data_IF_247927489312
#
_entry.id   IF_247927489312
#
_cell.length_a   1.000
_cell.length_b   1.000
_cell.length_c   1.000
_cell.angle_alpha   90.00
_cell.angle_beta   90.00
_cell.angle_gamma   90.00
#
_symmetry.space_group_name_H-M   'P 1'
#
loop_
_entity.id
_entity.type
_entity.pdbx_description
1 polymer ?
#
# COMPACT_ATOMS: atom_id res chain seq x y z
N UNK A 1 -14.51 24.56 -10.98
CA UNK A 1 -13.44 23.58 -10.92
C UNK A 1 -13.50 22.18 -10.65
N UNK A 2 -13.94 21.30 -10.88
CA UNK A 2 -14.26 19.76 -10.32
C UNK A 2 -12.78 19.35 -9.65
N UNK A 3 -12.50 19.26 -8.27
CA UNK A 3 -11.15 18.89 -8.12
C UNK A 3 -11.53 16.64 -8.16
N UNK A 4 -10.94 16.23 -9.36
CA UNK A 4 -10.92 15.17 -8.91
C UNK A 4 -10.30 14.27 -7.65
N UNK A 5 -10.63 13.53 -6.71
CA UNK A 5 -9.67 12.88 -5.51
C UNK A 5 -9.57 11.59 -6.70
N UNK A 6 -9.00 11.43 -7.89
CA UNK A 6 -8.59 10.01 -7.85
C UNK A 6 -6.84 10.33 -8.27
N UNK A 7 -6.34 9.23 -8.04
CA UNK A 7 -4.75 9.04 -8.18
C UNK A 7 -4.56 7.37 -8.10
N UNK A 8 -3.21 7.25 -8.00
CA UNK A 8 -2.59 5.66 -7.69
C UNK A 8 -1.77 5.41 -6.62
N UNK A 9 -1.86 4.52 -6.40
CA UNK A 9 -0.42 4.19 -5.25
C UNK A 9 0.32 3.04 -6.07
N UNK A 10 1.27 3.65 -6.35
CA UNK A 10 2.25 2.66 -7.17
C UNK A 10 3.56 2.31 -5.91
N UNK A 11 3.86 0.49 -5.81
CA UNK A 11 4.60 -0.05 -5.32
C UNK A 11 5.36 -1.20 -5.84
N UNK A 12 6.76 -0.59 -5.81
CA UNK A 12 7.71 -1.99 -6.17
C UNK A 12 8.25 -2.90 -5.15
N UNK A 13 8.65 -3.88 -5.22
CA UNK A 13 9.65 -4.86 -4.98
C UNK A 13 11.18 -4.27 -5.34
N UNK A 14 12.18 -3.98 -4.76
CA UNK A 14 13.51 -3.52 -4.90
C UNK A 14 14.23 -4.69 -4.90
N UNK A 15 13.91 -5.13 -3.52
CA UNK A 15 15.17 -6.55 -3.42
C UNK A 15 14.16 -7.66 -2.61
N UNK A 16 14.59 -9.31 -2.26
CA UNK A 16 14.05 -9.82 -2.22
C UNK A 16 15.31 -11.18 -1.58
N UNK A 17 15.18 -11.52 -0.17
CA UNK A 17 16.18 -12.51 -0.11
C UNK A 17 15.28 -13.71 0.63
N UNK A 18 15.51 -14.74 0.21
CA UNK A 18 15.05 -16.16 0.59
C UNK A 18 15.99 -16.81 1.22
N UNK A 19 15.75 -17.52 2.14
CA UNK A 19 16.46 -19.00 2.94
C UNK A 19 16.47 -19.94 1.39
N UNK A 20 17.39 -20.86 1.43
CA UNK A 20 17.99 -21.78 0.52
C UNK A 20 16.59 -22.72 0.42
N UNK A 21 15.58 -22.47 -0.34
CA UNK A 21 14.33 -23.63 -1.11
C UNK A 21 14.58 -23.17 -2.24
N UNK A 22 15.44 -23.48 -3.29
CA UNK A 22 15.11 -23.74 -4.78
C UNK A 22 14.10 -23.23 -5.77
N UNK A 23 12.87 -23.81 -4.94
CA UNK A 23 11.85 -23.40 -5.94
C UNK A 23 10.78 -22.96 -5.22
N UNK A 24 11.02 -21.88 -3.73
CA UNK A 24 10.13 -20.91 -3.65
C UNK A 24 9.80 -20.05 -4.41
N UNK A 25 8.04 -19.73 -5.09
CA UNK A 25 7.95 -18.42 -5.43
C UNK A 25 6.77 -17.63 -4.75
N UNK A 26 7.01 -17.17 -4.07
CA UNK A 26 6.47 -16.23 -3.17
C UNK A 26 5.04 -14.98 -3.85
N UNK A 27 4.65 -15.44 -3.29
CA UNK A 27 3.31 -14.57 -3.73
C UNK A 27 2.78 -13.29 -2.50
N UNK A 28 2.97 -12.15 -2.99
CA UNK A 28 2.43 -11.04 -2.01
C UNK A 28 0.94 -10.19 -2.63
N UNK A 29 0.52 -10.82 -1.19
CA UNK A 29 -0.60 -9.66 -0.85
C UNK A 29 -0.54 -8.30 -0.41
N UNK A 30 -0.96 -7.45 -0.96
CA UNK A 30 -1.26 -5.97 -0.25
C UNK A 30 -2.57 -5.67 -0.33
N UNK A 31 -2.15 -5.25 0.41
CA UNK A 31 -3.83 -4.34 1.68
C UNK A 31 -3.66 -2.94 1.64
N UNK A 32 -4.18 -2.36 0.83
CA UNK A 32 -4.18 -0.46 1.40
C UNK A 32 -5.66 -0.74 2.05
N UNK A 33 -5.50 0.36 3.58
CA UNK A 33 -6.82 0.31 4.20
C UNK A 33 -6.28 1.71 4.87
N UNK A 34 -7.54 2.10 5.53
CA UNK A 34 -7.25 3.32 6.47
C UNK A 34 -6.37 3.25 7.47
N UNK A 35 -5.94 4.13 7.75
CA UNK A 35 -5.33 4.31 8.95
C UNK A 35 -6.06 3.99 9.98
N UNK A 36 -5.49 2.54 10.95
CA UNK A 36 -5.72 2.30 12.18
C UNK A 36 -4.88 2.40 13.26
N UNK A 37 -5.03 3.09 14.37
CA UNK A 37 -4.02 3.37 15.56
C UNK A 37 -3.34 2.06 16.48
N UNK A 38 -3.96 1.04 16.08
CA UNK A 38 -4.23 -0.29 16.63
C UNK A 38 -4.04 -1.61 15.22
N UNK A 39 -2.95 -2.00 15.09
CA UNK A 39 -3.21 -2.65 13.79
C UNK A 39 -4.34 -4.11 13.84
N UNK A 40 -5.24 -3.75 13.12
CA UNK A 40 -6.07 -5.04 12.83
C UNK A 40 -5.76 -6.02 11.64
N UNK A 41 -5.06 -6.73 11.96
CA UNK A 41 -4.50 -7.93 10.45
C UNK A 41 -5.76 -8.95 9.92
N UNK A 42 -7.48 -8.23 10.43
CA UNK A 42 -8.45 -8.39 9.74
C UNK A 42 -9.08 -7.45 9.14
N UNK A 43 -8.85 -6.33 9.29
CA UNK A 43 -9.70 -5.21 8.64
C UNK A 43 -9.43 -5.21 7.53
N UNK A 44 -10.82 -4.53 6.71
CA UNK A 44 -10.92 -4.52 5.73
C UNK A 44 -9.89 -3.75 4.29
N UNK A 45 -9.90 -3.88 3.50
CA UNK A 45 -8.57 -3.52 2.34
C UNK A 45 -9.51 -1.99 1.86
N UNK A 46 -9.51 -1.58 2.34
CA UNK A 46 -10.55 -0.12 2.15
C UNK A 46 -10.27 0.97 0.83
N UNK A 47 -8.87 0.70 0.86
CA UNK A 47 -8.12 1.35 -0.46
C UNK A 47 -7.89 0.42 -1.42
N UNK A 48 -8.07 -0.95 -1.35
CA UNK A 48 -7.79 -1.61 -2.74
C UNK A 48 -7.14 -2.79 -1.91
N UNK A 49 -6.70 -4.14 -2.62
CA UNK A 49 -6.21 -4.87 -2.71
C UNK A 49 -5.28 -5.58 -3.71
N UNK A 50 -4.44 -6.44 -4.15
CA UNK A 50 -3.69 -6.91 -4.94
C UNK A 50 -3.30 -7.84 -4.28
N UNK A 51 -2.91 -9.36 -5.53
CA UNK A 51 -2.07 -10.24 -5.23
C UNK A 51 -1.40 -10.64 -6.38
N UNK A 52 -0.23 -10.54 -6.03
CA UNK A 52 1.05 -11.29 -7.03
C UNK A 52 1.95 -11.32 -6.75
N UNK A 53 2.33 -12.48 -7.78
CA UNK A 53 4.24 -12.76 -7.86
C UNK A 53 5.37 -11.49 -7.72
N UNK A 54 6.58 -11.67 -7.23
CA UNK A 54 7.25 -11.26 -6.72
C UNK A 54 8.17 -10.59 -8.56
N UNK A 55 7.84 -11.01 -9.48
CA UNK A 55 7.94 -10.29 -10.63
C UNK A 55 7.32 -9.24 -11.20
N UNK A 56 6.05 -9.38 -11.12
CA UNK A 56 5.23 -8.62 -11.39
C UNK A 56 5.83 -7.55 -10.24
N UNK A 57 5.47 -7.61 -9.44
CA UNK A 57 5.85 -6.70 -7.87
C UNK A 57 6.84 -6.02 -8.25
N UNK A 58 8.05 -6.86 -9.19
CA UNK A 58 9.58 -6.14 -9.03
C UNK A 58 9.35 -4.72 -10.84
N UNK A 59 8.22 -5.10 -11.59
CA UNK A 59 7.80 -4.54 -12.91
C UNK A 59 6.82 -3.61 -12.27
N UNK A 60 6.60 -2.76 -10.91
CA UNK A 60 5.59 -1.90 -10.67
C UNK A 60 4.53 -2.49 -10.48
N UNK A 61 3.37 -2.17 -9.39
CA UNK A 61 2.00 -2.16 -9.42
C UNK A 61 1.28 -0.83 -9.02
N UNK A 62 0.04 -0.82 -9.36
CA UNK A 62 -1.07 0.50 -9.44
C UNK A 62 -2.25 -0.22 -8.82
N UNK A 63 -2.24 0.73 -7.59
CA UNK A 63 -3.63 0.81 -7.34
C UNK A 63 -4.35 2.10 -7.16
N UNK A 64 -5.23 1.38 -7.92
CA UNK A 64 -5.95 2.85 -8.54
C UNK A 64 -6.83 3.23 -7.30
N UNK A 65 -7.34 4.42 -7.12
CA UNK A 65 -8.38 5.12 -6.47
C UNK A 65 -9.15 6.29 -6.48
N UNK A 66 -9.93 6.78 -5.94
CA UNK A 66 -11.34 7.75 -6.29
C UNK A 66 -11.64 8.09 -5.59
N UNK A 67 -10.94 8.33 -4.79
CA UNK A 67 -10.95 9.19 -3.26
C UNK A 67 -9.78 10.00 -2.45
N UNK A 68 -9.64 10.86 -2.09
CA UNK A 68 -8.52 12.10 -1.65
C UNK A 68 -7.88 10.91 -0.80
N UNK A 69 -6.84 11.58 -1.26
CA UNK A 69 -5.33 10.92 -0.54
C UNK A 69 -5.05 11.59 0.66
N UNK A 70 -5.32 10.81 1.79
CA UNK A 70 -4.89 11.41 3.23
C UNK A 70 -3.45 11.39 3.68
N UNK A 71 -3.19 12.45 3.42
CA UNK A 71 -1.61 13.15 4.08
C UNK A 71 -1.73 12.72 4.89
N UNK A 72 -0.85 12.23 5.45
CA UNK A 72 0.11 12.41 7.32
C UNK A 72 0.92 13.52 7.04
N UNK A 73 1.51 14.38 7.90
CA UNK A 73 2.22 15.38 7.60
C UNK A 73 3.64 14.71 8.38
N UNK A 74 3.87 14.02 8.72
CA UNK A 74 4.94 13.31 9.52
C UNK A 74 5.58 12.30 7.82
N UNK A 75 6.98 12.29 8.14
CA UNK A 75 7.99 11.57 6.79
C UNK A 75 7.44 9.85 6.92
N UNK A 76 6.69 9.80 5.43
CA UNK A 76 6.85 8.76 5.19
C UNK A 76 8.25 7.83 5.26
N UNK A 77 8.15 7.21 6.27
CA UNK A 77 9.85 6.70 6.11
C UNK A 77 10.24 5.00 6.03
N UNK A 78 8.94 4.22 6.58
CA UNK A 78 8.67 3.07 7.08
C UNK A 78 7.45 2.43 6.45
N UNK A 79 7.54 1.67 5.56
CA UNK A 79 6.90 0.66 4.96
C UNK A 79 6.24 -0.56 6.13
N UNK A 80 6.08 0.15 7.22
CA UNK A 80 5.23 -0.74 8.12
C UNK A 80 4.60 0.43 9.26
N UNK A 81 3.80 0.66 9.32
CA UNK A 81 2.72 1.11 10.15
C UNK A 81 3.12 2.50 10.95
N UNK A 82 3.24 3.63 9.77
CA UNK A 82 3.24 4.98 10.79
C UNK A 82 2.66 5.91 10.38
N UNK A 83 1.30 6.57 10.46
CA UNK A 83 1.93 8.14 11.04
C UNK A 83 0.83 8.19 12.18
N UNK A 84 1.39 8.40 13.50
CA UNK A 84 -0.03 9.57 14.18
C UNK A 84 -0.12 10.91 13.29
N UNK A 85 -1.78 10.71 13.50
CA UNK A 85 -2.26 11.90 12.77
C UNK A 85 -2.53 11.86 11.48
N UNK A 86 -3.39 11.50 10.79
CA UNK A 86 -3.80 11.54 9.29
C UNK A 86 -4.78 12.73 8.85
N UNK A 87 -4.54 13.29 8.88
CA UNK A 87 -5.55 14.30 8.04
C UNK A 87 -6.22 14.50 7.03
N UNK A 88 -7.20 13.98 6.59
CA UNK A 88 -8.20 13.87 5.64
C UNK A 88 -8.03 15.22 4.85
N UNK A 89 -7.42 15.26 3.33
CA UNK A 89 -7.28 15.94 2.56
C UNK A 89 -8.51 15.97 2.24
N UNK A 90 -9.67 17.17 2.30
CA UNK A 90 -10.97 16.88 1.70
C UNK A 90 -10.16 17.45 0.31
N UNK A 91 -10.91 17.44 -1.21
CA UNK A 91 -11.45 17.73 -1.63
C UNK A 91 -12.70 17.45 -1.70
#
# INVERSE_FOLDING_TARGET
LQCSCAGSFEIRLVSLTLGSKKDFRPEFRICLKQFERRISHNGECTFGEVTLDAERLRNSTKIEFQFGWPVCPHSITHLLFALHSCQELRC
#
